data_IF_362627797776
#
_entry.id   IF_362627797776
#
_cell.length_a   1.000
_cell.length_b   1.000
_cell.length_c   1.000
_cell.angle_alpha   90.00
_cell.angle_beta   90.00
_cell.angle_gamma   90.00
#
_symmetry.space_group_name_H-M   'P 1'
#
loop_
_entity.id
_entity.type
_entity.pdbx_description
1 polymer ?
#
# COMPACT_ATOMS: atom_id res chain seq x y z
N UNK A 1 9.81 -9.46 8.08
CA UNK A 1 9.99 -8.71 8.83
C UNK A 1 9.58 -8.25 10.23
N UNK A 2 8.08 -8.21 9.78
CA UNK A 2 7.04 -7.76 10.11
C UNK A 2 6.54 -7.95 11.45
N UNK A 3 6.06 -9.37 11.16
CA UNK A 3 5.88 -10.43 12.35
C UNK A 3 6.88 -10.39 13.61
N UNK A 4 7.74 -10.49 13.44
CA UNK A 4 9.04 -10.91 14.06
C UNK A 4 8.88 -9.47 14.98
N UNK A 5 9.39 -7.73 14.49
CA UNK A 5 9.62 -6.94 15.30
C UNK A 5 8.22 -6.44 15.66
N UNK A 6 6.62 -6.90 15.72
CA UNK A 6 5.73 -7.11 16.39
C UNK A 6 5.74 -7.87 17.23
N UNK A 7 6.04 -8.98 17.26
CA UNK A 7 5.82 -9.82 18.30
C UNK A 7 7.78 -9.15 19.55
N UNK A 8 8.32 -8.72 19.13
CA UNK A 8 9.62 -8.31 20.11
C UNK A 8 9.16 -7.04 20.67
N UNK A 9 8.71 -6.19 19.81
CA UNK A 9 8.04 -4.69 20.61
C UNK A 9 6.82 -4.80 21.53
N UNK A 10 6.28 -5.91 21.16
CA UNK A 10 4.65 -6.14 21.77
C UNK A 10 4.92 -5.80 23.56
N UNK A 11 6.25 -6.02 24.32
CA UNK A 11 6.06 -6.22 25.67
C UNK A 11 6.10 -4.40 25.94
N UNK A 12 6.61 -3.83 24.91
CA UNK A 12 6.60 -2.24 25.19
C UNK A 12 5.22 -1.58 24.32
N UNK A 13 3.62 -2.70 24.37
CA UNK A 13 2.91 -1.64 23.86
C UNK A 13 2.88 -0.92 22.10
N UNK A 14 3.91 -1.06 21.74
CA UNK A 14 4.04 -0.78 20.06
C UNK A 14 3.70 -1.94 19.25
N UNK A 15 2.72 -1.25 18.50
CA UNK A 15 2.39 -2.05 17.11
C UNK A 15 3.59 -1.61 15.61
N UNK A 16 3.39 -3.12 15.45
CA UNK A 16 4.35 -3.03 13.52
C UNK A 16 3.33 -3.01 12.81
N UNK A 17 3.04 -2.27 11.79
CA UNK A 17 2.04 -2.90 10.89
C UNK A 17 3.26 -2.34 9.31
N UNK A 18 3.02 -3.13 8.59
CA UNK A 18 4.03 -2.72 6.88
C UNK A 18 2.79 -2.48 5.78
N UNK A 19 2.36 -1.17 5.09
CA UNK A 19 2.00 -0.91 4.05
C UNK A 19 2.95 -1.24 2.75
N UNK A 20 1.86 -2.51 2.02
CA UNK A 20 2.83 -2.71 0.95
C UNK A 20 2.25 -2.35 -0.86
N UNK A 21 2.57 -0.73 -0.67
CA UNK A 21 1.68 -0.16 -2.01
C UNK A 21 2.02 -0.49 -3.43
N UNK A 22 1.04 0.01 -3.79
CA UNK A 22 1.05 -1.08 -5.42
C UNK A 22 1.31 0.42 -6.40
N UNK A 23 0.39 1.09 -7.48
CA UNK A 23 0.98 1.93 -8.11
C UNK A 23 0.31 2.95 -7.65
N UNK A 24 0.88 4.15 -6.95
CA UNK A 24 -0.11 5.07 -7.01
C UNK A 24 0.31 6.74 -7.86
N UNK A 25 -0.51 7.73 -7.58
CA UNK A 25 -0.19 9.10 -8.28
C UNK A 25 0.91 9.65 -7.57
N UNK A 26 2.05 9.56 -7.83
CA UNK A 26 2.88 10.52 -7.01
C UNK A 26 3.76 11.05 -8.09
N UNK A 27 4.41 12.50 -7.80
CA UNK A 27 5.20 13.40 -8.43
C UNK A 27 6.19 13.06 -9.49
N UNK A 28 6.31 11.34 -9.00
CA UNK A 28 7.46 10.90 -9.98
C UNK A 28 6.53 9.95 -11.12
N UNK A 29 5.59 9.72 -10.90
CA UNK A 29 4.37 9.30 -11.85
C UNK A 29 3.96 9.99 -12.78
N UNK A 30 3.73 10.93 -12.08
CA UNK A 30 2.31 12.44 -12.88
C UNK A 30 3.95 13.30 -13.73
N UNK A 31 4.98 12.98 -13.32
CA UNK A 31 6.27 13.75 -14.68
C UNK A 31 6.51 12.46 -15.84
N UNK A 32 5.39 11.43 -15.44
CA UNK A 32 5.63 10.27 -16.84
C UNK A 32 4.45 10.66 -17.90
N UNK A 33 4.29 10.50 -19.39
CA UNK A 33 3.68 11.01 -20.18
C UNK A 33 2.26 10.56 -19.64
N UNK A 34 1.24 11.30 -20.55
CA UNK A 34 -0.24 10.35 -19.87
C UNK A 34 -0.51 9.34 -20.32
N UNK A 35 -0.07 8.80 -21.50
CA UNK A 35 -0.52 7.72 -21.96
C UNK A 35 0.43 6.64 -21.23
N UNK A 36 1.69 6.63 -20.82
CA UNK A 36 2.13 6.05 -20.16
C UNK A 36 1.69 5.53 -18.95
N UNK A 37 1.18 6.82 -18.10
CA UNK A 37 0.43 6.72 -16.91
C UNK A 37 -1.07 5.72 -17.12
N UNK A 38 -1.51 5.97 -18.22
CA UNK A 38 -3.01 5.53 -18.69
C UNK A 38 -2.52 4.11 -18.24
N UNK A 39 -1.49 3.39 -19.22
CA UNK A 39 -0.86 2.31 -19.46
C UNK A 39 -1.08 1.55 -17.78
N UNK A 40 -0.25 2.00 -17.35
CA UNK A 40 0.05 1.90 -16.04
C UNK A 40 -1.30 1.09 -15.01
N UNK A 41 -2.06 2.57 -15.31
CA UNK A 41 -3.43 2.46 -14.25
C UNK A 41 -4.24 1.40 -15.15
N UNK A 42 -4.09 1.01 -16.41
CA UNK A 42 -4.86 -0.25 -17.15
C UNK A 42 -4.54 -1.64 -16.55
N UNK A 43 -3.46 -1.74 -15.77
CA UNK A 43 -2.75 -2.88 -15.53
C UNK A 43 -3.08 -3.52 -14.37
N UNK A 44 -3.88 -2.85 -13.85
CA UNK A 44 -4.58 -2.58 -12.34
C UNK A 44 -5.88 -3.14 -12.36
N UNK A 45 -5.97 -4.81 -11.71
CA UNK A 45 -7.09 -5.22 -11.87
C UNK A 45 -8.84 -4.94 -11.48
N UNK A 46 -8.59 -4.04 -9.97
CA UNK A 46 -9.94 -3.11 -9.67
C UNK A 46 -9.44 -2.33 -8.64
N UNK A 47 -9.87 -1.02 -8.36
CA UNK A 47 -10.24 0.06 -9.43
C UNK A 47 -9.13 -0.06 -10.69
N UNK A 48 -9.51 0.09 -11.54
CA UNK A 48 -8.45 -0.34 -13.09
C UNK A 48 -8.02 1.46 -13.13
N UNK A 49 -7.21 1.67 -12.27
CA UNK A 49 -6.53 3.24 -12.32
C UNK A 49 -5.39 3.09 -11.36
N UNK A 50 -4.94 4.24 -11.28
CA UNK A 50 -3.37 4.51 -10.05
C UNK A 50 -4.13 4.71 -8.93
N UNK A 51 -4.01 4.38 -7.75
CA UNK A 51 -3.89 4.48 -6.40
C UNK A 51 -4.22 6.31 -5.91
N UNK A 52 -4.83 6.79 -5.22
CA UNK A 52 -4.62 8.12 -4.47
C UNK A 52 -3.57 8.37 -3.64
N UNK A 53 -3.23 9.38 -3.31
CA UNK A 53 -2.45 9.85 -1.78
C UNK A 53 -3.76 9.74 -1.16
N UNK A 54 -4.70 10.03 -1.17
CA UNK A 54 -5.69 10.30 -0.48
C UNK A 54 -6.41 8.62 0.00
N UNK A 55 -6.40 7.47 -0.38
CA UNK A 55 -6.32 6.12 -0.66
C UNK A 55 -5.11 5.63 0.58
N UNK A 56 -4.23 5.94 0.26
CA UNK A 56 -3.16 5.53 1.37
C UNK A 56 -2.99 6.20 2.45
N UNK A 57 -3.15 7.46 2.23
CA UNK A 57 -3.80 8.24 4.02
C UNK A 57 -4.62 7.33 4.55
N UNK A 58 -6.05 7.20 3.85
CA UNK A 58 -6.47 6.46 4.57
C UNK A 58 -6.54 5.13 5.00
N UNK A 59 -5.77 4.59 4.96
CA UNK A 59 -5.41 3.46 4.96
C UNK A 59 -4.80 3.24 6.62
N UNK A 60 -3.66 4.50 6.76
CA UNK A 60 -2.71 4.51 7.87
C UNK A 60 -3.61 5.15 8.77
N UNK A 61 -4.74 6.21 8.62
CA UNK A 61 -5.56 6.04 9.52
C UNK A 61 -5.76 5.03 10.00
N UNK A 62 -6.77 4.24 9.03
CA UNK A 62 -7.52 3.34 9.90
C UNK A 62 -6.44 2.72 10.87
N UNK A 63 -5.37 2.28 10.56
CA UNK A 63 -4.09 1.15 10.99
C UNK A 63 -3.84 2.23 12.30
N UNK A 64 -3.41 3.41 12.33
CA UNK A 64 -3.45 4.00 13.58
C UNK A 64 -5.00 3.71 14.35
N UNK A 65 -5.87 4.34 13.96
CA UNK A 65 -7.03 4.05 15.32
C UNK A 65 -7.75 2.81 15.37
N UNK A 66 -7.21 1.31 14.47
CA UNK A 66 -7.65 -0.09 14.90
C UNK A 66 -6.62 -0.25 15.40
N UNK A 67 -6.65 -0.61 16.64
CA UNK A 67 -5.28 -1.28 18.04
C UNK A 67 -5.58 -2.69 17.73
N UNK A 68 -6.21 -3.18 17.35
CA UNK A 68 -5.65 -4.80 17.71
C UNK A 68 -5.04 -5.37 15.93
N UNK A 69 -4.68 -4.30 14.88
CA UNK A 69 -4.38 -4.62 13.72
C UNK A 69 -2.49 -4.49 14.14
N UNK A 70 -1.70 -5.52 13.96
CA UNK A 70 -0.45 -5.95 14.71
C UNK A 70 0.07 -6.66 13.35
N UNK A 71 1.19 -6.76 13.38
CA UNK A 71 2.43 -7.61 13.21
C UNK A 71 2.10 -8.12 11.54
N UNK A 72 1.30 -7.23 10.85
CA UNK A 72 0.52 -7.90 9.63
C UNK A 72 1.49 -6.49 8.16
N UNK A 73 1.01 -7.15 7.23
CA UNK A 73 1.53 -6.70 6.02
C UNK A 73 0.58 -6.58 4.61
N UNK A 74 0.02 -5.48 5.00
CA UNK A 74 -1.22 -5.23 4.20
C UNK A 74 -1.24 -4.23 2.04
N UNK A 75 -1.35 -5.27 1.21
CA UNK A 75 -1.38 -4.71 0.38
C UNK A 75 -2.41 -4.39 0.12
N UNK A 76 -1.86 -2.98 -0.45
CA UNK A 76 -2.81 -1.84 -1.14
C UNK A 76 -2.83 -1.70 -2.47
N UNK A 77 -2.61 -2.15 -3.60
CA UNK A 77 -2.34 -1.97 -4.94
C UNK A 77 -3.59 -2.77 -5.95
N UNK A 78 -4.91 -2.63 -5.04
CA UNK A 78 -6.22 -2.93 -6.20
C UNK A 78 -5.78 -4.55 -7.30
N UNK A 79 -5.34 -5.67 -6.58
CA UNK A 79 -5.39 -6.56 -6.62
C UNK A 79 -4.09 -7.11 -7.71
N UNK A 80 -3.09 -5.58 -8.02
CA UNK A 80 -1.71 -6.11 -9.18
C UNK A 80 -0.86 -6.99 -8.48
N UNK A 81 -0.53 -7.66 -9.56
CA UNK A 81 0.69 -8.77 -9.27
C UNK A 81 1.25 -8.13 -10.12
N UNK A 82 2.89 -8.43 -9.87
CA UNK A 82 3.42 -8.67 -11.48
C UNK A 82 3.75 -9.72 -12.32
N UNK A 83 3.85 -9.70 -13.04
CA UNK A 83 3.76 -11.11 -14.14
C UNK A 83 4.77 -11.44 -14.00
N UNK A 84 4.89 -13.06 -14.19
CA UNK A 84 5.83 -14.00 -13.75
C UNK A 84 7.38 -13.71 -14.51
N UNK A 85 7.11 -12.89 -15.49
CA UNK A 85 8.79 -12.62 -16.00
C UNK A 85 8.44 -11.36 -15.81
#
# INVERSE_FOLDING_TARGET
>A
MTLPAAREFARFGVRVMTIAPGLFHTPMVEGLPPDVQRSLGEGIPYPQRLGTPDEYAALVEHIVSNRFLNGETIRLDGALRMPPR
#
